data_IF_341241195699
#
_entry.id   IF_341241195699
#
_cell.length_a   1.000
_cell.length_b   1.000
_cell.length_c   1.000
_cell.angle_alpha   90.00
_cell.angle_beta   90.00
_cell.angle_gamma   90.00
#
_symmetry.space_group_name_H-M   'P 1'
#
loop_
_entity.id
_entity.type
_entity.pdbx_description
1 polymer ?
#
# COMPACT_ATOMS: atom_id res chain seq x y z
N UNK A 1 32.67 15.01 9.67
CA UNK A 1 31.50 14.52 10.11
C UNK A 1 31.59 13.29 9.46
N UNK A 2 30.87 12.13 10.58
CA UNK A 2 30.79 10.51 10.01
C UNK A 2 29.64 10.32 8.94
N UNK A 3 29.88 9.15 8.44
CA UNK A 3 28.84 9.23 7.34
C UNK A 3 28.16 8.12 8.40
N UNK A 4 26.77 8.09 8.21
CA UNK A 4 25.57 7.86 8.89
C UNK A 4 25.03 6.70 7.31
N UNK A 5 24.89 5.29 8.06
CA UNK A 5 24.82 4.13 7.66
C UNK A 5 22.94 3.71 7.24
N UNK A 6 22.90 3.27 6.32
CA UNK A 6 21.52 2.70 5.98
C UNK A 6 21.51 1.44 5.74
N UNK A 7 20.94 0.28 6.37
CA UNK A 7 20.85 -0.88 5.84
C UNK A 7 19.48 -1.42 5.38
N UNK A 8 19.09 -1.49 4.45
CA UNK A 8 17.53 -1.74 3.89
C UNK A 8 17.65 -2.89 2.54
N UNK A 9 16.41 -3.36 2.34
CA UNK A 9 16.63 -4.29 1.69
C UNK A 9 16.28 -4.09 -0.18
N UNK A 10 16.79 -2.76 -0.72
CA UNK A 10 16.93 -2.36 -1.31
C UNK A 10 16.31 -0.63 -1.67
N UNK A 11 16.86 -0.44 -3.05
CA UNK A 11 16.75 1.20 -3.65
C UNK A 11 16.15 1.47 -4.41
N UNK A 12 14.39 0.39 -5.10
CA UNK A 12 13.87 1.20 -5.43
C UNK A 12 13.12 2.08 -5.15
N UNK A 13 12.60 2.43 -6.23
CA UNK A 13 11.75 3.58 -6.01
C UNK A 13 9.90 3.75 -5.50
N UNK A 14 10.03 2.34 -5.36
CA UNK A 14 8.93 1.82 -4.19
C UNK A 14 9.67 1.39 -2.64
N UNK A 15 10.64 2.11 -2.37
CA UNK A 15 11.35 1.64 -0.92
C UNK A 15 10.86 3.08 -0.19
N UNK A 16 9.42 3.08 0.13
CA UNK A 16 9.15 4.05 0.84
C UNK A 16 9.93 4.68 1.23
N UNK A 17 10.19 3.72 2.67
CA UNK A 17 10.83 4.27 3.94
C UNK A 17 12.35 4.53 3.92
N UNK A 18 13.36 4.01 2.88
CA UNK A 18 14.67 4.38 2.14
C UNK A 18 14.77 5.92 1.28
N UNK A 19 13.61 5.95 0.56
CA UNK A 19 13.44 7.21 0.15
C UNK A 19 13.27 8.08 1.14
N UNK A 20 12.32 8.09 1.86
CA UNK A 20 12.13 9.15 3.25
C UNK A 20 13.37 9.48 3.82
N UNK A 21 14.22 8.39 4.01
CA UNK A 21 15.50 8.78 4.91
C UNK A 21 16.38 9.47 4.00
N UNK A 22 16.41 8.83 2.91
CA UNK A 22 17.70 9.40 2.06
C UNK A 22 17.35 10.96 1.50
N UNK A 23 16.08 11.30 1.11
CA UNK A 23 15.49 12.73 0.65
C UNK A 23 15.98 13.44 1.89
N UNK A 24 15.47 13.02 2.89
CA UNK A 24 15.61 14.10 4.39
C UNK A 24 16.98 14.39 4.64
N UNK A 25 18.09 12.82 4.24
CA UNK A 25 19.61 13.22 4.65
C UNK A 25 20.00 14.43 3.51
N UNK A 26 19.42 14.57 2.45
CA UNK A 26 19.92 15.18 1.51
C UNK A 26 19.64 16.82 1.77
N UNK A 27 18.54 17.20 2.43
CA UNK A 27 17.79 18.43 2.66
C UNK A 27 18.20 18.65 3.97
N UNK A 28 19.03 18.05 4.83
CA UNK A 28 19.82 18.39 5.79
C UNK A 28 21.39 18.42 5.81
N UNK A 29 21.84 18.07 4.50
CA UNK A 29 22.99 17.48 4.37
C UNK A 29 24.07 16.74 4.93
N UNK A 30 23.11 15.59 5.29
CA UNK A 30 23.74 14.60 6.32
C UNK A 30 23.94 13.79 5.18
N UNK A 31 25.20 12.83 5.20
CA UNK A 31 26.20 12.26 4.09
C UNK A 31 25.52 10.60 4.97
N UNK A 32 24.75 10.14 3.41
CA UNK A 32 24.03 8.42 4.33
C UNK A 32 24.96 7.61 3.40
N UNK A 33 25.90 6.59 3.29
CA UNK A 33 26.23 5.57 3.06
C UNK A 33 24.97 4.21 2.74
N UNK A 34 24.84 3.89 2.06
CA UNK A 34 23.64 2.41 1.84
C UNK A 34 24.58 1.50 2.08
N UNK A 35 24.26 0.54 2.91
CA UNK A 35 25.19 0.16 2.97
C UNK A 35 24.83 -1.97 1.62
N UNK A 36 25.62 -2.28 1.65
CA UNK A 36 25.49 -3.33 0.68
C UNK A 36 26.26 -4.80 0.74
N UNK A 37 26.60 -5.58 -0.06
CA UNK A 37 27.20 -6.99 0.17
C UNK A 37 28.48 -6.57 0.17
N UNK A 38 29.37 -5.53 -0.88
CA UNK A 38 30.71 -4.90 -0.34
C UNK A 38 30.92 -4.10 0.89
N UNK A 39 30.22 -4.07 1.27
CA UNK A 39 29.85 -3.58 3.02
C UNK A 39 29.79 -4.53 4.06
N UNK A 40 29.52 -5.74 3.51
CA UNK A 40 29.20 -6.92 4.59
C UNK A 40 27.81 -7.06 5.11
N UNK A 41 27.04 -6.16 4.27
CA UNK A 41 25.27 -6.37 4.59
C UNK A 41 24.91 -7.03 3.26
N UNK A 42 23.81 -7.65 3.33
CA UNK A 42 22.73 -8.68 2.74
C UNK A 42 21.68 -8.56 3.59
N UNK A 43 20.89 -8.25 2.78
CA UNK A 43 19.20 -8.70 3.39
C UNK A 43 18.89 -10.03 3.31
N UNK A 44 18.24 -10.51 4.52
CA UNK A 44 17.73 -11.95 4.59
C UNK A 44 18.76 -12.65 5.00
N UNK A 45 20.14 -12.39 5.25
CA UNK A 45 21.46 -12.69 5.51
C UNK A 45 22.11 -12.19 7.43
N UNK A 46 22.17 -10.94 6.60
CA UNK A 46 23.35 -10.18 7.51
C UNK A 46 22.31 -9.22 8.63
N UNK A 47 20.61 -9.19 8.68
CA UNK A 47 19.73 -8.48 9.44
C UNK A 47 19.45 -9.92 10.67
N UNK A 48 19.72 -11.19 10.24
CA UNK A 48 19.63 -12.01 11.24
C UNK A 48 20.77 -12.67 11.91
N UNK A 49 22.26 -11.97 11.41
CA UNK A 49 22.83 -12.48 12.62
C UNK A 49 22.95 -12.10 14.21
N UNK A 50 23.64 -12.73 15.10
CA UNK A 50 23.58 -12.44 16.25
C UNK A 50 24.13 -10.96 16.06
N UNK A 51 25.63 -10.78 15.59
CA UNK A 51 26.04 -9.81 15.80
C UNK A 51 25.00 -8.51 15.53
N UNK A 52 24.31 -8.13 14.20
CA UNK A 52 23.75 -7.32 14.09
C UNK A 52 22.40 -6.88 14.80
N UNK A 53 21.97 -8.39 15.61
CA UNK A 53 21.09 -8.39 16.41
C UNK A 53 21.32 -7.57 18.21
N UNK A 54 23.01 -7.70 18.02
CA UNK A 54 23.27 -6.61 19.18
C UNK A 54 22.89 -4.97 18.93
N UNK A 55 22.86 -4.51 17.24
CA UNK A 55 22.84 -3.05 17.10
C UNK A 55 21.21 -3.29 16.90
N UNK A 56 20.77 -3.92 16.50
CA UNK A 56 19.43 -3.90 15.78
C UNK A 56 18.81 -4.83 16.30
N UNK A 57 17.97 -5.02 17.81
CA UNK A 57 17.38 -6.42 17.87
C UNK A 57 16.34 -6.85 17.41
N UNK A 58 15.26 -6.05 16.50
CA UNK A 58 14.29 -6.89 15.73
C UNK A 58 15.21 -6.96 14.19
N UNK A 59 15.00 -8.17 13.84
CA UNK A 59 15.53 -8.62 12.49
C UNK A 59 14.97 -7.76 11.57
N UNK A 60 14.58 -6.57 11.37
CA UNK A 60 13.67 -5.97 10.19
C UNK A 60 14.60 -4.89 10.10
N UNK A 61 14.66 -4.71 8.39
CA UNK A 61 15.11 -3.66 7.77
C UNK A 61 13.97 -2.71 7.30
N UNK A 62 14.23 -0.85 7.20
CA UNK A 62 15.46 -0.80 7.11
C UNK A 62 15.89 -0.54 8.70
N UNK A 63 17.31 -0.44 8.81
CA UNK A 63 17.92 -0.17 10.20
C UNK A 63 19.21 1.01 9.56
N UNK A 64 19.45 2.16 10.71
CA UNK A 64 19.98 3.27 10.38
C UNK A 64 20.85 3.56 11.39
N UNK A 65 22.19 3.62 11.32
CA UNK A 65 23.36 4.23 12.26
C UNK A 65 23.82 5.20 11.66
N UNK A 66 24.02 6.34 12.80
CA UNK A 66 24.86 7.50 12.93
C UNK A 66 25.67 7.90 14.21
N UNK A 67 26.62 7.59 14.05
CA UNK A 67 27.68 7.59 15.16
C UNK A 67 27.60 6.71 16.41
N UNK A 68 26.54 7.14 17.86
CA UNK A 68 26.26 6.13 18.22
C UNK A 68 24.99 5.63 18.58
N UNK A 69 24.25 6.43 17.85
CA UNK A 69 23.01 6.17 17.35
C UNK A 69 22.51 5.46 16.83
N UNK A 70 21.33 4.19 16.94
CA UNK A 70 21.20 3.03 15.95
C UNK A 70 19.79 2.81 16.31
N UNK A 71 18.87 3.42 14.90
CA UNK A 71 17.03 3.31 14.76
C UNK A 71 16.77 2.57 13.95
N UNK A 72 15.52 2.16 14.16
CA UNK A 72 14.82 0.88 13.24
C UNK A 72 13.32 1.83 13.03
N UNK A 73 13.05 2.95 13.44
CA UNK A 73 11.56 3.65 13.42
C UNK A 73 12.37 4.65 12.27
N UNK A 74 11.46 5.16 11.33
CA UNK A 74 11.19 5.60 10.26
C UNK A 74 11.36 7.13 10.32
N UNK A 75 10.25 7.64 11.41
CA UNK A 75 9.88 8.63 11.92
C UNK A 75 11.28 9.17 12.88
N UNK A 76 11.41 8.47 13.40
CA UNK A 76 12.64 8.77 14.73
C UNK A 76 13.60 8.48 13.85
N UNK A 77 14.09 8.33 12.92
CA UNK A 77 15.14 8.84 12.22
C UNK A 77 15.30 9.95 11.30
N UNK A 78 13.82 10.35 10.69
CA UNK A 78 13.70 11.39 10.16
C UNK A 78 13.50 12.87 11.42
N UNK A 79 13.07 12.18 12.71
CA UNK A 79 13.59 13.31 13.76
C UNK A 79 15.40 13.32 13.81
N UNK A 80 16.19 12.80 14.27
CA UNK A 80 17.28 12.59 14.13
C UNK A 80 17.97 13.07 13.48
N UNK A 81 17.87 12.92 11.90
CA UNK A 81 18.34 14.04 10.57
C UNK A 81 18.23 15.31 10.85
N UNK A 82 16.73 15.72 11.42
CA UNK A 82 16.44 16.73 11.51
C UNK A 82 15.82 18.20 13.03
N UNK A 83 16.73 17.32 13.62
CA UNK A 83 16.87 17.86 15.37
C UNK A 83 17.68 18.79 15.64
N UNK A 84 18.76 18.71 14.73
CA UNK A 84 19.44 19.76 14.77
C UNK A 84 19.87 21.02 13.46
N UNK A 85 18.96 21.11 12.66
CA UNK A 85 18.52 21.59 11.89
C UNK A 85 17.77 22.79 11.80
N UNK A 86 17.46 23.41 10.74
CA UNK A 86 16.37 24.51 10.39
C UNK A 86 15.39 24.16 10.28
N UNK A 87 14.53 22.83 10.33
CA UNK A 87 13.46 22.13 10.33
C UNK A 87 12.74 21.97 11.44
N UNK A 88 11.98 22.61 11.87
CA UNK A 88 11.25 22.93 13.63
C UNK A 88 10.70 21.41 13.09
N UNK A 89 10.52 20.47 14.53
CA UNK A 89 9.72 19.94 15.05
C UNK A 89 8.93 20.10 16.25
N UNK A 90 7.56 20.56 15.67
CA UNK A 90 6.61 20.97 16.38
C UNK A 90 6.00 19.86 16.46
N UNK A 91 4.39 20.08 17.16
CA UNK A 91 3.35 18.70 17.14
C UNK A 91 2.66 18.82 15.60
N UNK A 92 2.85 20.26 15.05
CA UNK A 92 2.26 19.77 13.90
C UNK A 92 2.75 18.81 13.07
N UNK A 93 4.40 19.01 12.87
CA UNK A 93 5.19 18.23 12.44
C UNK A 93 4.96 16.57 12.72
N UNK A 94 5.18 16.80 13.98
CA UNK A 94 4.74 14.96 15.03
C UNK A 94 3.36 14.47 14.18
N UNK A 95 2.12 15.22 14.16
CA UNK A 95 1.02 15.03 13.38
C UNK A 95 1.20 14.63 12.44
N UNK A 96 1.69 15.11 11.36
CA UNK A 96 1.41 14.90 10.11
C UNK A 96 2.66 13.63 9.47
N UNK A 97 4.01 13.62 10.29
CA UNK A 97 4.26 12.12 10.56
C UNK A 97 3.47 11.39 10.71
N UNK A 98 2.76 11.12 12.25
CA UNK A 98 2.32 10.21 12.56
C UNK A 98 1.22 9.76 11.17
N UNK A 99 0.21 10.39 10.81
CA UNK A 99 -0.91 10.49 9.94
C UNK A 99 -0.59 9.91 8.58
N UNK A 100 0.88 10.18 7.86
CA UNK A 100 1.64 9.65 6.71
C UNK A 100 1.88 8.36 7.43
N UNK A 101 2.46 8.01 8.87
CA UNK A 101 2.75 6.62 8.55
C UNK A 101 1.81 5.35 8.95
N UNK A 102 0.56 6.01 9.42
CA UNK A 102 -0.47 5.10 9.82
C UNK A 102 -1.47 5.03 9.07
N UNK A 103 -2.54 6.17 8.55
CA UNK A 103 -3.68 6.05 7.88
C UNK A 103 -3.25 6.13 6.75
N UNK A 104 -2.03 7.17 5.88
CA UNK A 104 -1.80 7.46 4.86
C UNK A 104 -1.25 6.05 3.95
N UNK A 105 -0.15 5.51 4.87
CA UNK A 105 0.53 4.37 4.25
C UNK A 105 -0.27 2.93 4.44
N UNK A 106 -1.37 2.68 5.37
CA UNK A 106 -2.36 1.88 5.39
C UNK A 106 -3.18 2.23 4.15
N UNK A 107 -3.76 3.21 3.85
CA UNK A 107 -4.53 3.86 2.52
C UNK A 107 -3.75 3.59 1.43
N UNK A 108 -2.50 3.88 1.10
CA UNK A 108 -1.77 3.84 -0.15
C UNK A 108 -1.11 2.14 -0.37
N UNK A 109 -1.21 1.48 0.96
CA UNK A 109 -0.40 0.43 0.51
C UNK A 109 -1.71 -0.66 0.41
N UNK A 110 -3.17 -0.70 0.66
CA UNK A 110 -4.35 -1.66 0.17
C UNK A 110 -4.38 -0.98 -0.82
N UNK A 111 -4.57 0.24 -1.94
CA UNK A 111 -4.50 0.50 -2.87
C UNK A 111 -3.76 0.47 -4.38
N UNK A 112 -2.60 0.22 -3.90
CA UNK A 112 -1.14 0.27 -4.96
C UNK A 112 -0.48 -1.27 -4.78
N UNK A 113 -0.46 -2.07 -3.67
CA UNK A 113 0.13 -3.60 -3.21
C UNK A 113 -0.54 -4.41 -4.22
N UNK A 114 -1.58 -4.40 -4.76
CA UNK A 114 -2.45 -5.84 -5.59
C UNK A 114 -1.24 -5.10 -7.13
N UNK A 115 -1.31 -4.18 -7.51
CA UNK A 115 -0.34 -3.68 -8.78
C UNK A 115 0.66 -4.16 -8.68
N UNK A 116 1.55 -4.05 -7.64
CA UNK A 116 2.70 -4.56 -7.23
C UNK A 116 3.00 -6.00 -7.05
N UNK A 117 1.85 -6.82 -7.35
CA UNK A 117 1.59 -8.35 -6.54
C UNK A 117 2.48 -8.53 -5.41
N UNK A 118 1.66 -7.54 -4.54
CA UNK A 118 2.22 -7.91 -2.70
C UNK A 118 1.34 -8.88 -1.95
N UNK A 119 0.06 -8.09 -2.60
CA UNK A 119 -1.04 -8.40 -1.98
C UNK A 119 -2.52 -8.86 -2.84
N UNK A 120 -3.18 -9.96 -2.23
CA UNK A 120 -4.16 -9.55 -3.38
C UNK A 120 -5.65 -8.83 -3.46
N UNK A 121 -6.21 -7.82 -3.64
CA UNK A 121 -7.18 -7.48 -3.62
C UNK A 121 -8.42 -7.91 -3.00
N UNK A 122 -8.77 -7.22 -1.76
CA UNK A 122 -9.78 -7.15 -1.24
C UNK A 122 -10.93 -5.82 -1.23
N UNK A 123 -12.38 -6.29 -1.67
CA UNK A 123 -13.14 -5.98 -2.32
C UNK A 123 -14.03 -4.41 -0.97
N UNK A 124 -13.97 -4.80 -0.18
CA UNK A 124 -14.43 -4.33 1.17
C UNK A 124 -13.47 -2.99 1.59
N UNK A 125 -12.17 -3.65 2.05
CA UNK A 125 -10.53 -3.12 2.27
C UNK A 125 -10.26 -2.09 1.67
N UNK A 126 -10.76 -2.06 -0.17
CA UNK A 126 -10.21 -1.47 -0.90
C UNK A 126 -11.53 -0.45 -0.99
N UNK A 127 -12.51 -0.63 -0.90
CA UNK A 127 -14.11 0.39 -0.64
C UNK A 127 -13.66 1.72 0.41
N UNK A 128 -13.19 0.67 1.67
CA UNK A 128 -12.26 2.03 2.88
C UNK A 128 -11.36 2.45 2.30
N UNK A 129 -10.59 1.96 2.27
CA UNK A 129 -9.67 2.86 1.78
C UNK A 129 -9.36 3.93 0.73
N UNK A 130 -10.37 3.94 -0.68
CA UNK A 130 -11.26 4.73 -1.17
C UNK A 130 -11.63 5.46 -0.26
N UNK A 131 -12.70 5.45 0.67
CA UNK A 131 -13.19 6.58 1.87
C UNK A 131 -12.36 7.41 2.18
N UNK A 132 -11.29 7.09 3.05
CA UNK A 132 -10.29 7.28 3.99
C UNK A 132 -9.27 8.28 3.22
N UNK A 133 -8.86 7.62 2.01
CA UNK A 133 -8.76 8.28 1.11
C UNK A 133 -9.14 9.96 0.57
N UNK A 134 -10.13 9.90 0.03
CA UNK A 134 -11.10 11.26 -0.02
C UNK A 134 -10.79 12.12 1.22
N UNK A 135 -10.69 11.71 2.21
CA UNK A 135 -10.93 12.37 3.62
C UNK A 135 -9.73 12.91 3.99
N UNK A 136 -8.11 11.95 3.64
CA UNK A 136 -7.20 12.36 3.73
C UNK A 136 -6.78 13.03 2.42
N UNK A 137 -6.81 13.33 1.62
CA UNK A 137 -6.77 13.95 0.56
C UNK A 137 -7.27 15.52 0.43
N UNK A 138 -8.55 15.64 1.13
CA UNK A 138 -9.26 16.64 1.52
C UNK A 138 -8.59 17.35 2.60
N UNK A 139 -8.03 16.73 3.77
CA UNK A 139 -7.24 17.23 4.78
C UNK A 139 -5.92 18.19 3.91
N UNK A 140 -5.45 17.50 3.39
CA UNK A 140 -3.80 17.60 2.77
C UNK A 140 -4.16 18.91 2.11
N UNK A 141 -5.77 19.09 0.96
CA UNK A 141 -5.74 20.45 0.46
C UNK A 141 -6.02 21.20 0.96
N UNK A 142 -6.85 21.38 2.20
CA UNK A 142 -7.07 22.50 3.11
C UNK A 142 -5.55 23.20 3.68
N UNK A 143 -4.72 22.00 3.68
CA UNK A 143 -3.09 22.22 4.55
C UNK A 143 -2.46 23.11 3.67
N UNK A 144 -2.65 22.84 2.14
CA UNK A 144 -2.08 23.22 0.31
C UNK A 144 -2.84 24.94 0.33
N UNK A 145 -3.99 25.32 0.98
CA UNK A 145 -4.58 26.22 0.48
C UNK A 145 -4.06 27.17 0.84
N UNK A 146 -3.71 27.11 2.15
CA UNK A 146 -2.54 28.44 3.03
C UNK A 146 -1.47 28.17 2.68
N UNK A 147 -0.69 27.38 2.25
CA UNK A 147 0.89 27.27 2.00
C UNK A 147 1.13 26.55 0.66
N UNK A 148 2.12 26.57 0.44
CA UNK A 148 2.90 26.11 -0.85
C UNK A 148 3.41 24.48 -0.50
N UNK A 149 3.60 24.52 1.02
CA UNK A 149 4.13 22.70 1.25
C UNK A 149 3.16 22.59 2.93
N UNK A 150 3.12 21.66 2.93
CA UNK A 150 2.29 21.04 4.18
C UNK A 150 2.38 21.60 5.32
N UNK A 151 3.40 22.07 5.94
CA UNK A 151 4.24 22.64 7.04
C UNK A 151 4.85 23.74 7.16
N UNK A 152 4.14 24.42 6.28
CA UNK A 152 4.44 26.21 5.80
C UNK A 152 5.38 26.24 4.57
N UNK A 153 5.68 27.77 4.01
CA UNK A 153 5.86 28.24 2.52
C UNK A 153 6.93 27.36 2.18
N UNK A 154 7.85 26.76 2.94
CA UNK A 154 9.03 25.78 2.25
C UNK A 154 9.19 24.43 2.76
N UNK A 155 9.52 23.32 1.78
CA UNK A 155 9.95 22.05 2.23
C UNK A 155 10.47 21.89 3.71
N UNK A 156 9.78 20.97 3.96
CA UNK A 156 9.94 20.63 5.13
C UNK A 156 9.62 18.15 5.21
N UNK A 157 10.52 18.03 6.18
CA UNK A 157 10.11 16.61 6.42
C UNK A 157 8.70 15.69 6.17
N UNK A 158 7.80 17.13 6.74
CA UNK A 158 6.02 16.58 6.59
C UNK A 158 5.83 16.52 5.14
N UNK A 159 6.77 17.09 4.06
CA UNK A 159 6.15 16.95 2.52
C UNK A 159 7.24 15.65 1.83
N UNK A 160 8.27 15.30 2.48
CA UNK A 160 9.14 14.16 1.86
C UNK A 160 8.47 13.06 2.91
N UNK A 161 8.12 12.75 4.01
CA UNK A 161 7.27 11.93 4.62
C UNK A 161 5.40 11.77 3.35
N UNK A 162 5.03 12.52 3.44
CA UNK A 162 3.63 12.41 2.89
C UNK A 162 4.11 12.05 1.31
N UNK A 163 5.17 12.50 0.42
CA UNK A 163 5.37 12.78 -0.86
C UNK A 163 5.52 10.97 -1.23
N UNK A 164 6.29 10.98 -0.15
CA UNK A 164 6.86 9.24 -0.56
C UNK A 164 5.82 7.93 -0.51
N UNK A 165 4.42 8.79 0.82
CA UNK A 165 3.78 7.46 0.55
C UNK A 165 2.54 7.68 -0.86
N UNK A 166 2.61 9.06 -1.23
CA UNK A 166 1.68 9.55 -2.65
C UNK A 166 2.17 8.95 -3.70
N UNK A 167 3.73 9.22 -3.75
CA UNK A 167 3.91 9.06 -5.05
C UNK A 167 4.04 7.42 -5.78
N UNK A 168 3.73 6.00 -4.69
CA UNK A 168 3.49 4.82 -5.78
C UNK A 168 1.73 5.06 -6.15
N UNK A 169 0.84 5.67 -5.36
CA UNK A 169 -0.56 5.86 -6.15
C UNK A 169 -0.60 6.81 -7.21
N UNK A 170 0.55 7.70 -7.24
CA UNK A 170 0.10 8.92 -8.45
C UNK A 170 0.89 8.05 -9.67
N UNK A 171 1.75 7.11 -9.30
CA UNK A 171 2.50 6.16 -10.61
C UNK A 171 1.33 4.97 -11.03
N UNK A 172 0.78 4.41 -10.27
CA UNK A 172 -0.05 3.16 -10.29
C UNK A 172 -1.82 3.53 -10.32
N UNK A 173 -2.51 4.20 -9.60
CA UNK A 173 -3.72 4.56 -9.53
C UNK A 173 -4.42 6.19 -9.89
N UNK A 174 -3.35 7.15 -9.45
CA UNK A 174 -4.03 8.63 -9.96
C UNK A 174 -4.03 8.80 -11.43
N UNK A 175 -5.12 8.51 -11.52
CA UNK A 175 -5.10 8.64 -13.21
C UNK A 175 -6.19 10.06 -13.60
N UNK A 176 -6.46 10.41 -15.03
CA UNK A 176 -6.60 11.61 -15.05
C UNK A 176 -8.04 12.17 -14.38
N UNK A 177 -8.76 11.58 -14.44
CA UNK A 177 -10.24 11.90 -13.51
C UNK A 177 -9.66 12.09 -12.07
N UNK A 178 -8.87 11.02 -11.05
CA UNK A 178 -8.91 11.46 -10.29
C UNK A 178 -7.77 12.18 -10.06
N UNK A 179 -6.75 12.88 -10.64
CA UNK A 179 -5.77 13.93 -10.50
C UNK A 179 -6.73 14.92 -10.77
N UNK A 180 -7.93 14.96 -11.67
CA UNK A 180 -8.50 16.69 -11.83
C UNK A 180 -9.83 17.07 -10.37
N UNK A 181 -10.03 15.68 -9.71
CA UNK A 181 -10.76 16.07 -7.98
C UNK A 181 -9.30 16.59 -7.22
N UNK A 182 -8.17 16.55 -7.33
CA UNK A 182 -7.32 16.59 -6.35
C UNK A 182 -5.90 17.71 -6.91
N UNK A 183 -6.16 18.35 -7.79
CA UNK A 183 -5.48 19.72 -8.36
C UNK A 183 -4.35 20.42 -7.81
N UNK A 184 -4.78 20.56 -6.02
CA UNK A 184 -3.53 21.19 -5.03
C UNK A 184 -2.89 20.28 -5.02
N UNK A 185 -3.32 19.03 -4.91
CA UNK A 185 -2.13 18.06 -4.44
C UNK A 185 -1.45 17.38 -6.07
N UNK A 186 -2.22 17.51 -6.66
CA UNK A 186 -1.12 17.31 -7.94
C UNK A 186 -0.13 18.30 -8.00
N UNK A 187 -0.63 19.90 -8.27
CA UNK A 187 0.50 21.10 -8.00
C UNK A 187 1.46 20.88 -7.37
N UNK A 188 1.26 20.72 -5.90
CA UNK A 188 2.49 20.01 -4.87
C UNK A 188 3.37 19.26 -5.41
N UNK A 189 2.44 17.89 -5.38
CA UNK A 189 3.68 16.75 -5.81
C UNK A 189 4.34 17.09 -7.37
N UNK A 190 3.93 18.23 -8.42
CA UNK A 190 5.20 18.40 -9.39
C UNK A 190 5.95 19.41 -8.48
N UNK A 191 5.35 20.32 -7.70
CA UNK A 191 6.36 21.13 -7.01
C UNK A 191 7.60 20.60 -6.23
N UNK A 192 6.92 19.37 -5.76
CA UNK A 192 8.43 18.42 -4.75
C UNK A 192 8.89 18.07 -5.46
N UNK A 193 8.48 17.28 -6.78
CA UNK A 193 9.81 16.48 -7.67
C UNK A 193 10.27 17.28 -8.61
N UNK A 194 10.24 18.56 -8.97
CA UNK A 194 10.72 19.58 -9.46
C UNK A 194 12.18 20.16 -8.86
N UNK A 195 12.37 19.72 -7.24
CA UNK A 195 13.23 20.15 -6.45
C UNK A 195 14.08 18.84 -7.14
N UNK A 196 15.93 19.23 -6.96
CA UNK A 196 16.68 18.58 -6.98
C UNK A 196 17.01 17.38 -6.98
N UNK A 197 16.96 17.02 -4.82
CA UNK A 197 16.71 16.46 -4.29
C UNK A 197 16.04 15.08 -4.63
N UNK A 198 14.65 15.50 -4.99
CA UNK A 198 13.65 14.46 -5.63
C UNK A 198 13.93 14.13 -6.98
N UNK A 199 14.26 15.07 -7.88
CA UNK A 199 14.49 14.64 -9.08
C UNK A 199 16.07 13.10 -8.91
N UNK A 200 16.54 13.83 -8.41
CA UNK A 200 17.97 13.05 -8.23
C UNK A 200 17.56 11.12 -7.65
N UNK A 201 16.41 11.70 -7.08
CA UNK A 201 15.87 9.85 -6.49
C UNK A 201 15.06 9.41 -6.75
N UNK A 202 14.24 10.03 -7.77
CA UNK A 202 13.25 9.57 -8.25
C UNK A 202 13.23 9.57 -9.75
N UNK A 203 14.06 10.36 -10.25
CA UNK A 203 14.09 10.89 -12.01
C UNK A 203 13.00 11.67 -12.12
N UNK A 204 12.60 11.06 -13.38
CA UNK A 204 11.03 11.69 -13.85
C UNK A 204 9.93 11.00 -13.32
N UNK A 205 9.17 11.46 -12.75
CA UNK A 205 8.41 11.11 -12.02
C UNK A 205 7.17 11.60 -12.90
N UNK A 206 5.83 10.12 -13.45
CA UNK A 206 4.85 10.49 -14.82
C UNK A 206 3.73 9.67 -13.63
N UNK A 207 2.42 10.11 -13.75
CA UNK A 207 1.06 9.80 -13.17
C UNK A 207 0.91 8.42 -14.16
N UNK A 208 0.18 7.56 -13.70
CA UNK A 208 -0.68 6.38 -14.35
C UNK A 208 -1.72 6.99 -15.66
N UNK A 209 -1.36 6.63 -16.77
CA UNK A 209 -2.56 6.98 -17.79
C UNK A 209 -3.84 5.67 -17.46
N UNK A 210 -4.22 4.81 -16.68
CA UNK A 210 -4.61 4.00 -16.09
C UNK A 210 -4.55 3.54 -14.78
N UNK A 211 -5.46 3.11 -14.47
CA UNK A 211 -5.32 2.38 -13.09
C UNK A 211 -4.57 1.24 -12.78
N UNK A 212 -3.20 0.74 -12.45
CA UNK A 212 -2.79 -0.69 -12.92
C UNK A 212 -3.77 -1.60 -11.83
N UNK A 213 -4.10 -2.61 -12.53
CA UNK A 213 -4.36 -3.59 -12.21
C UNK A 213 -3.72 -4.71 -11.37
N UNK A 214 -4.70 -5.72 -10.26
CA UNK A 214 -3.87 -7.03 -10.04
C UNK A 214 -2.70 -7.41 -10.64
N UNK A 215 -1.45 -7.65 -9.92
CA UNK A 215 -0.31 -8.04 -10.91
C UNK A 215 -0.06 -9.94 -10.88
N UNK A 216 -1.02 -10.87 -11.61
CA UNK A 216 -1.08 -12.04 -10.72
C UNK A 216 0.47 -12.82 -11.33
N UNK A 217 1.54 -12.12 -12.23
CA UNK A 217 2.68 -12.72 -12.42
C UNK A 217 3.46 -12.65 -11.49
N UNK A 218 3.59 -11.11 -10.63
CA UNK A 218 4.93 -10.63 -9.76
C UNK A 218 4.28 -11.35 -7.97
N UNK A 219 2.80 -11.80 -8.16
CA UNK A 219 2.19 -12.10 -6.90
C UNK A 219 2.50 -14.22 -6.76
N UNK A 220 2.73 -14.41 -7.83
CA UNK A 220 2.86 -15.61 -8.05
C UNK A 220 4.53 -15.71 -8.09
N UNK A 221 5.19 -14.73 -8.49
CA UNK A 221 6.82 -15.03 -8.09
C UNK A 221 7.04 -14.85 -6.00
N UNK A 222 6.19 -13.42 -5.88
CA UNK A 222 6.58 -13.42 -4.57
C UNK A 222 6.08 -14.43 -3.34
N UNK A 223 5.43 -15.46 -3.83
CA UNK A 223 4.43 -16.12 -3.07
C UNK A 223 4.59 -17.56 -3.57
N UNK A 224 5.94 -17.77 -3.85
CA UNK A 224 6.09 -19.44 -4.68
C UNK A 224 6.51 -20.16 -3.72
N UNK A 225 7.11 -19.58 -2.81
CA UNK A 225 7.29 -20.36 -1.31
C UNK A 225 6.40 -20.89 -0.65
N UNK A 226 4.89 -20.32 -0.73
CA UNK A 226 3.88 -20.97 -0.24
C UNK A 226 3.05 -21.66 -0.85
N UNK A 227 3.67 -22.09 -2.31
CA UNK A 227 2.98 -23.28 -3.03
C UNK A 227 4.03 -24.51 -2.97
N UNK A 228 5.20 -24.39 -2.92
CA UNK A 228 6.53 -25.55 -2.61
C UNK A 228 6.30 -26.32 -0.69
N UNK A 229 5.61 -25.64 0.07
CA UNK A 229 4.98 -26.11 1.34
C UNK A 229 4.26 -27.58 1.65
N UNK A 230 3.57 -27.34 0.83
CA UNK A 230 2.44 -28.85 0.63
C UNK A 230 2.79 -30.21 -0.39
N UNK A 231 3.80 -30.38 0.51
CA UNK A 231 3.72 -32.03 0.27
C UNK A 231 4.51 -32.81 1.26
N UNK A 232 3.01 -32.97 2.62
CA UNK A 232 3.03 -33.85 3.71
C UNK A 232 3.56 -34.97 2.95
N UNK A 233 4.61 -35.78 3.33
CA UNK A 233 5.04 -37.39 3.52
C UNK A 233 4.20 -37.87 4.57
N UNK A 234 2.95 -38.76 3.26
CA UNK A 234 2.51 -39.69 4.56
C UNK A 234 3.54 -40.58 5.09
N UNK A 235 3.11 -40.66 5.98
CA UNK A 235 3.04 -41.97 6.99
C UNK A 235 1.92 -42.93 7.74
N UNK A 236 1.92 -43.57 7.91
CA UNK A 236 0.60 -44.61 7.82
C UNK A 236 0.80 -44.77 9.75
N UNK A 237 -0.46 -45.40 10.54
CA UNK A 237 -0.65 -46.26 11.46
C UNK A 237 -0.82 -45.14 12.84
N UNK A 238 -1.88 -45.79 14.06
CA UNK A 238 -3.12 -46.43 13.77
C UNK A 238 -3.64 -46.26 15.33
N UNK A 239 -4.79 -46.93 14.97
CA UNK A 239 -6.08 -46.83 15.84
C UNK A 239 -5.98 -46.73 17.29
N UNK A 240 -6.58 -45.90 18.08
CA UNK A 240 -7.75 -45.73 19.25
C UNK A 240 -7.44 -46.87 20.57
N UNK A 241 -7.67 -46.14 21.52
CA UNK A 241 -8.44 -45.98 22.74
C UNK A 241 -9.78 -45.17 23.02
N UNK A 242 -10.16 -45.40 24.13
CA UNK A 242 -11.89 -44.86 23.99
C UNK A 242 -11.22 -43.92 25.66
N UNK A 243 -12.31 -43.10 25.60
CA UNK A 243 -13.37 -42.16 26.17
C UNK A 243 -13.30 -41.83 27.82
N UNK A 244 -14.01 -41.06 28.29
CA UNK A 244 -14.34 -40.51 29.06
C UNK A 244 -13.46 -40.15 30.97
N UNK A 245 -14.02 -38.87 31.14
CA UNK A 245 -15.08 -37.94 32.16
C UNK A 245 -15.18 -36.59 32.63
N UNK A 246 -15.98 -35.93 31.96
CA UNK A 246 -16.25 -34.43 32.54
C UNK A 246 -16.18 -33.59 32.89
N UNK A 247 -15.52 -32.34 33.09
CA UNK A 247 -16.30 -30.88 34.00
C UNK A 247 -16.17 -30.06 32.85
N UNK A 248 -17.17 -29.37 33.02
CA UNK A 248 -17.75 -27.98 31.97
C UNK A 248 -17.24 -26.84 32.42
N UNK A 249 -16.95 -26.06 31.81
CA UNK A 249 -16.72 -24.38 31.52
C UNK A 249 -16.98 -24.29 30.39
N UNK A 250 -17.85 -23.10 30.09
CA UNK A 250 -18.08 -22.73 29.40
C UNK A 250 -17.87 -22.27 28.06
N UNK A 251 -17.21 -22.40 26.93
CA UNK A 251 -16.83 -21.51 26.11
C UNK A 251 -18.40 -21.20 24.93
N UNK A 252 -18.90 -20.04 25.01
CA UNK A 252 -19.84 -19.48 23.95
C UNK A 252 -18.93 -20.46 22.68
N UNK A 253 -19.83 -20.75 21.40
CA UNK A 253 -18.98 -20.76 20.20
C UNK A 253 -19.00 -19.70 19.28
N UNK A 254 -18.22 -19.25 18.65
CA UNK A 254 -18.33 -18.18 17.62
C UNK A 254 -18.44 -18.92 16.55
N UNK A 255 -19.74 -19.02 15.97
CA UNK A 255 -20.67 -19.69 14.72
C UNK A 255 -19.57 -19.64 13.04
N UNK A 256 -18.68 -19.84 12.37
CA UNK A 256 -18.38 -19.52 11.70
C UNK A 256 -19.30 -17.90 10.91
N UNK A 257 -18.75 -17.38 10.26
CA UNK A 257 -19.26 -16.20 9.73
C UNK A 257 -19.00 -16.80 8.27
N UNK A 258 -20.83 -17.14 7.79
CA UNK A 258 -21.23 -17.58 7.00
C UNK A 258 -20.14 -16.89 5.20
N UNK A 259 -19.84 -17.39 4.72
CA UNK A 259 -19.33 -16.33 3.07
C UNK A 259 -20.75 -15.65 2.89
N UNK A 260 -19.76 -14.61 1.99
CA UNK A 260 -21.27 -13.73 1.22
C UNK A 260 -21.93 -14.39 0.50
N UNK A 261 -21.57 -15.69 0.18
CA UNK A 261 -22.64 -17.01 -0.18
C UNK A 261 -23.72 -17.13 0.13
N UNK A 262 -23.91 -17.22 1.16
CA UNK A 262 -24.57 -17.64 2.38
C UNK A 262 -25.62 -17.68 2.73
N UNK A 263 -25.77 -15.64 2.32
CA UNK A 263 -26.86 -15.12 2.07
C UNK A 263 -27.95 -15.66 0.81
N UNK A 264 -27.36 -16.04 -0.10
CA UNK A 264 -27.83 -16.14 -1.38
C UNK A 264 -28.30 -17.88 -1.54
N UNK A 265 -27.92 -18.91 -0.68
CA UNK A 265 -28.05 -19.89 -0.95
C UNK A 265 -29.18 -20.46 -0.84
N UNK A 266 -30.32 -19.25 -0.24
CA UNK A 266 -31.89 -20.21 -0.33
C UNK A 266 -32.30 -18.97 -1.64
N UNK A 267 -31.64 -18.53 -2.34
CA UNK A 267 -32.70 -18.15 -3.53
C UNK A 267 -32.45 -19.06 -4.48
N UNK A 268 -33.40 -19.16 -5.47
CA UNK A 268 -33.23 -19.58 -6.73
C UNK A 268 -32.53 -19.66 -7.91
N UNK A 269 -31.49 -20.76 -7.93
CA UNK A 269 -29.91 -20.33 -8.89
C UNK A 269 -30.62 -19.37 -10.34
N UNK A 270 -30.01 -18.91 -10.68
CA UNK A 270 -30.18 -17.85 -12.23
C UNK A 270 -29.70 -18.47 -13.27
N UNK A 271 -30.12 -18.75 -14.47
CA UNK A 271 -29.98 -19.37 -15.84
C UNK A 271 -28.99 -18.19 -16.28
N UNK A 272 -29.14 -16.49 -15.68
CA UNK A 272 -28.30 -15.88 -16.86
C UNK A 272 -26.76 -15.65 -15.97
N UNK A 273 -26.08 -15.82 -17.38
CA UNK A 273 -24.56 -15.92 -17.27
C UNK A 273 -24.00 -14.80 -17.77
N UNK A 274 -23.69 -13.34 -16.78
CA UNK A 274 -23.23 -12.37 -16.80
C UNK A 274 -21.96 -12.11 -17.79
N UNK A 275 -20.74 -13.52 -17.27
CA UNK A 275 -20.01 -13.25 -18.39
C UNK A 275 -20.16 -13.86 -19.63
N UNK A 276 -20.56 -14.77 -20.15
CA UNK A 276 -21.00 -15.05 -21.70
C UNK A 276 -21.68 -13.39 -22.26
N UNK A 277 -22.40 -13.03 -21.34
CA UNK A 277 -23.06 -11.59 -21.80
C UNK A 277 -22.13 -10.67 -22.38
N UNK A 278 -21.12 -10.34 -21.04
CA UNK A 278 -19.98 -9.56 -21.46
C UNK A 278 -18.72 -9.79 -22.46
N UNK A 279 -18.94 -11.28 -22.88
CA UNK A 279 -17.92 -11.54 -23.77
C UNK A 279 -18.61 -11.37 -25.24
N UNK A 280 -19.78 -11.08 -25.10
CA UNK A 280 -20.54 -11.20 -26.26
C UNK A 280 -20.99 -9.60 -26.53
N UNK A 281 -21.00 -9.00 -25.67
CA UNK A 281 -20.50 -7.31 -25.96
C UNK A 281 -19.38 -6.69 -25.96
N UNK A 282 -18.19 -7.48 -25.45
CA UNK A 282 -16.65 -6.88 -26.33
C UNK A 282 -16.30 -6.97 -27.73
N UNK A 283 -17.25 -8.73 -28.24
CA UNK A 283 -16.93 -9.03 -29.04
C UNK A 283 -17.58 -9.34 -30.42
N UNK A 284 -18.86 -8.74 -30.32
CA UNK A 284 -20.09 -7.96 -31.03
C UNK A 284 -19.47 -6.82 -31.62
N UNK A 285 -19.87 -6.70 -33.18
CA UNK A 285 -20.03 -5.12 -33.83
C UNK A 285 -21.38 -4.85 -34.04
N UNK A 286 -21.89 -5.23 -33.17
CA UNK A 286 -23.64 -4.86 -33.51
C UNK A 286 -23.84 -5.01 -32.18
N UNK A 287 -24.26 -3.54 -31.21
CA UNK A 287 -24.84 -3.28 -30.57
C UNK A 287 -26.33 -3.71 -29.84
N UNK A 288 -27.08 -3.94 -30.88
CA UNK A 288 -28.83 -4.29 -31.26
C UNK A 288 -28.33 -5.65 -30.76
N UNK A 289 -27.23 -6.59 -31.52
CA UNK A 289 -27.76 -8.22 -31.46
C UNK A 289 -26.87 -8.59 -29.94
N UNK A 290 -26.17 -7.69 -29.26
CA UNK A 290 -25.86 -7.55 -27.89
C UNK A 290 -27.05 -7.84 -27.21
N UNK A 291 -28.08 -6.60 -27.02
CA UNK A 291 -28.96 -6.36 -26.35
C UNK A 291 -30.28 -7.10 -26.42
N UNK A 292 -30.30 -7.65 -27.84
CA UNK A 292 -31.40 -8.79 -27.91
C UNK A 292 -31.11 -9.87 -27.44
N UNK A 293 -30.05 -10.50 -27.42
CA UNK A 293 -29.42 -11.41 -26.44
C UNK A 293 -29.16 -11.37 -25.17
N UNK A 294 -29.11 -10.27 -24.48
CA UNK A 294 -29.37 -9.38 -23.02
C UNK A 294 -30.66 -10.05 -22.67
N UNK A 295 -31.59 -9.24 -23.32
CA UNK A 295 -33.05 -9.35 -23.53
C UNK A 295 -33.30 -10.80 -23.19
N UNK A 296 -33.41 -11.86 -24.32
CA UNK A 296 -33.64 -12.88 -24.30
C UNK A 296 -33.10 -13.62 -22.99
N UNK A 297 -31.57 -13.63 -22.76
CA UNK A 297 -31.44 -14.51 -21.46
C UNK A 297 -31.39 -13.85 -19.87
N UNK A 298 -31.82 -12.16 -19.89
CA UNK A 298 -32.25 -11.89 -18.50
C UNK A 298 -32.95 -12.11 -17.94
N UNK A 299 -32.61 -12.91 -16.73
CA UNK A 299 -33.23 -13.53 -15.36
C UNK A 299 -33.59 -11.91 -14.52
N UNK A 300 -34.58 -12.35 -14.55
CA UNK A 300 -35.98 -10.56 -13.80
C UNK A 300 -35.68 -11.02 -12.36
N UNK A 301 -35.73 -12.39 -12.24
CA UNK A 301 -36.08 -12.84 -10.65
C UNK A 301 -34.38 -13.11 -10.00
N UNK A 302 -33.63 -12.94 -10.62
CA UNK A 302 -31.94 -13.34 -10.29
C UNK A 302 -31.18 -11.85 -10.07
N UNK A 303 -31.48 -10.78 -10.81
CA UNK A 303 -30.90 -9.23 -11.48
C UNK A 303 -32.14 -8.01 -11.68
N UNK A 304 -31.63 -7.24 -11.33
CA UNK A 304 -32.14 -5.73 -11.47
C UNK A 304 -31.01 -5.18 -12.09
N UNK A 305 -31.43 -3.99 -12.94
CA UNK A 305 -30.82 -3.18 -13.26
C UNK A 305 -31.62 -1.62 -12.73
N UNK A 306 -30.26 -1.00 -12.21
CA UNK A 306 -30.39 0.52 -11.61
C UNK A 306 -29.48 1.15 -11.89
N UNK A 307 -30.31 2.24 -12.09
CA UNK A 307 -29.80 3.92 -13.07
C UNK A 307 -29.24 4.44 -12.07
N UNK A 308 -27.97 4.85 -12.06
CA UNK A 308 -27.46 5.87 -11.03
C UNK A 308 -27.43 7.14 -11.52
N UNK A 309 -27.93 8.15 -11.05
CA UNK A 309 -27.66 9.94 -11.09
C UNK A 309 -26.24 9.94 -10.37
N UNK A 310 -25.26 10.59 -10.61
CA UNK A 310 -24.35 11.41 -9.74
C UNK A 310 -24.56 12.39 -9.51
N UNK A 311 -24.34 12.78 -8.60
CA UNK A 311 -24.53 14.66 -7.79
C UNK A 311 -23.86 15.23 -8.40
N UNK A 312 -22.74 15.00 -8.90
CA UNK A 312 -22.05 16.14 -9.64
C UNK A 312 -21.65 15.15 -10.90
N UNK A 313 -22.28 16.17 -12.44
CA UNK A 313 -21.43 15.45 -13.41
C UNK A 313 -20.01 15.36 -14.00
N UNK A 314 -19.94 14.23 -14.25
CA UNK A 314 -18.12 14.21 -14.91
C UNK A 314 -17.77 15.38 -15.94
#
# INVERSE_FOLDING_TARGET
MSSAKLYTFGLSHQNIWANKILITASITNTKVKIMGKEDGFEYGVSNKTTDFKKKFPIEKCFAFEHDDVKLIECDAVLYHLCKDTKYDFTEKTFELLTLASRDLHMVMSTLCYPALGLIRPDKIENAAALSLMRELFLHLTDLLSEHDYLCGATLTVCDVAVFCEIIPFYELYMDEPCRCLYPAIVTWIQRCASLEVFKHRFGTIKPCELISSFNHSLYAKYHESERKGVKEPAKKGEKTVEKKVTKKVEVVPVAPKASPTAVFTSLPPTTFELEEWKRKYINSASYSDTMTWLWDNFDQEGFSFWYGVYKYSN
#
